data_IF_747243329823
#
_entry.id   IF_747243329823
#
_cell.length_a   1.000
_cell.length_b   1.000
_cell.length_c   1.000
_cell.angle_alpha   90.00
_cell.angle_beta   90.00
_cell.angle_gamma   90.00
#
_symmetry.space_group_name_H-M   'P 1'
#
loop_
_entity.id
_entity.type
_entity.pdbx_description
1 polymer ?
#
# COMPACT_ATOMS: atom_id res chain seq x y z
N UNK A 1 -19.49 -17.03 -20.73
CA UNK A 1 -19.45 -16.01 -19.28
C UNK A 1 -19.95 -14.82 -19.22
N UNK A 2 -20.54 -14.56 -18.29
CA UNK A 2 -21.26 -13.15 -18.33
C UNK A 2 -20.48 -12.29 -17.85
N UNK A 3 -20.88 -10.66 -18.54
CA UNK A 3 -19.58 -9.84 -18.18
C UNK A 3 -20.22 -9.52 -16.56
N UNK A 4 -19.18 -8.78 -16.08
CA UNK A 4 -19.16 -8.38 -14.74
C UNK A 4 -19.66 -6.72 -15.15
N UNK A 5 -21.16 -6.75 -14.20
CA UNK A 5 -21.49 -5.60 -14.46
C UNK A 5 -21.77 -4.52 -13.16
N UNK A 6 -21.40 -3.27 -13.11
CA UNK A 6 -21.42 -2.45 -12.17
C UNK A 6 -22.44 -1.27 -12.32
N UNK A 7 -23.56 -1.01 -11.83
CA UNK A 7 -24.20 0.27 -12.01
C UNK A 7 -23.57 1.57 -11.93
N UNK A 8 -24.24 2.34 -11.74
CA UNK A 8 -24.13 3.63 -11.93
C UNK A 8 -24.14 3.94 -10.26
N UNK A 9 -22.69 4.51 -9.99
CA UNK A 9 -22.87 4.92 -8.46
C UNK A 9 -23.45 5.70 -8.17
N UNK A 10 -24.19 5.73 -6.76
CA UNK A 10 -25.10 6.69 -6.13
C UNK A 10 -24.44 7.12 -4.88
N UNK A 11 -24.86 8.27 -4.22
CA UNK A 11 -24.68 8.43 -2.71
C UNK A 11 -25.80 8.12 -1.89
N UNK A 12 -25.74 7.38 -0.77
CA UNK A 12 -26.60 7.34 0.16
C UNK A 12 -25.89 7.83 1.69
N UNK A 13 -26.55 7.73 3.06
CA UNK A 13 -25.94 7.81 4.03
C UNK A 13 -26.12 6.60 4.98
N UNK A 14 -24.64 5.78 5.58
CA UNK A 14 -24.83 4.86 6.27
C UNK A 14 -25.77 5.29 7.90
N UNK A 15 -25.77 4.59 9.10
CA UNK A 15 -26.19 4.68 10.39
C UNK A 15 -25.49 5.47 11.18
N UNK A 16 -24.35 5.53 10.77
CA UNK A 16 -23.42 6.65 11.52
C UNK A 16 -23.32 7.67 11.17
N UNK A 17 -24.18 8.46 9.74
CA UNK A 17 -24.29 9.81 9.31
C UNK A 17 -22.95 9.64 7.95
N UNK A 18 -21.89 8.47 7.67
CA UNK A 18 -20.77 8.78 6.98
C UNK A 18 -21.27 8.25 5.34
N UNK A 19 -20.84 9.29 4.19
CA UNK A 19 -21.21 9.60 3.42
C UNK A 19 -20.50 8.18 2.63
N UNK A 20 -21.80 7.06 2.16
CA UNK A 20 -21.57 5.92 1.15
C UNK A 20 -21.37 6.66 -0.32
N UNK A 21 -20.70 6.10 -1.32
CA UNK A 21 -20.96 5.94 -2.72
C UNK A 21 -20.83 4.18 -3.04
N UNK A 22 -22.06 3.90 -3.82
CA UNK A 22 -22.61 2.39 -3.95
C UNK A 22 -22.68 1.96 -5.25
N UNK A 23 -21.55 1.14 -5.68
CA UNK A 23 -21.95 0.51 -7.20
C UNK A 23 -22.57 -0.72 -7.03
N UNK A 24 -24.11 -1.39 -6.94
CA UNK A 24 -24.90 -2.45 -7.47
C UNK A 24 -23.89 -3.32 -8.16
N UNK A 25 -23.43 -4.51 -7.79
CA UNK A 25 -22.82 -5.62 -8.80
C UNK A 25 -23.69 -6.75 -9.03
N UNK A 26 -24.20 -6.82 -10.73
CA UNK A 26 -24.81 -8.00 -10.83
C UNK A 26 -24.43 -9.47 -10.29
N UNK A 27 -24.77 -10.40 -9.93
CA UNK A 27 -24.82 -11.69 -8.99
C UNK A 27 -23.80 -11.36 -8.25
N UNK A 28 -23.60 -10.11 -7.22
CA UNK A 28 -22.42 -9.98 -6.40
C UNK A 28 -23.14 -9.24 -5.15
N UNK A 29 -22.69 -9.00 -3.61
CA UNK A 29 -22.82 -7.97 -3.07
C UNK A 29 -22.30 -6.63 -3.61
N UNK A 30 -22.88 -5.05 -3.16
CA UNK A 30 -22.93 -4.05 -3.63
C UNK A 30 -21.26 -3.86 -3.45
N UNK A 31 -20.07 -2.60 -4.33
CA UNK A 31 -18.92 -2.26 -4.30
C UNK A 31 -19.51 -0.97 -3.68
N UNK A 32 -19.28 -0.96 -1.95
CA UNK A 32 -18.83 0.75 -1.49
C UNK A 32 -17.96 1.08 -1.09
N UNK A 33 -17.71 2.25 -0.99
CA UNK A 33 -16.88 3.19 -0.25
C UNK A 33 -17.39 4.13 0.59
N UNK A 34 -17.07 4.61 2.02
CA UNK A 34 -17.23 4.96 2.87
C UNK A 34 -16.44 7.09 3.38
N UNK A 35 -16.86 7.89 3.55
CA UNK A 35 -16.05 8.61 3.94
C UNK A 35 -17.00 9.70 5.45
N UNK A 36 -16.39 10.33 5.87
CA UNK A 36 -17.16 11.49 6.61
C UNK A 36 -17.82 12.30 6.18
N UNK A 37 -19.27 13.09 6.63
CA UNK A 37 -19.61 13.49 5.90
C UNK A 37 -19.27 15.05 6.09
N UNK A 38 -18.35 15.22 7.03
CA UNK A 38 -16.84 16.57 6.40
C UNK A 38 -16.29 16.36 5.77
N UNK A 39 -16.00 15.24 4.83
CA UNK A 39 -15.17 15.33 4.06
C UNK A 39 -15.94 14.80 2.37
N UNK A 40 -17.46 15.19 2.38
CA UNK A 40 -18.44 14.61 1.57
C UNK A 40 -17.94 15.67 -0.08
N UNK A 41 -17.09 16.60 0.54
CA UNK A 41 -16.92 17.83 -0.73
C UNK A 41 -15.73 17.22 -1.70
N UNK A 42 -14.98 16.20 -1.04
CA UNK A 42 -13.72 15.57 -1.81
C UNK A 42 -13.94 14.58 -2.92
N UNK A 43 -15.76 14.06 -2.59
CA UNK A 43 -15.86 12.95 -3.74
C UNK A 43 -16.20 13.76 -5.18
N UNK A 44 -15.45 12.65 -5.80
CA UNK A 44 -16.22 13.17 -7.13
C UNK A 44 -17.34 12.37 -7.90
N UNK A 45 -18.13 12.65 -9.09
CA UNK A 45 -18.99 12.35 -9.57
C UNK A 45 -18.82 11.35 -10.57
N UNK A 46 -17.79 10.26 -11.24
CA UNK A 46 -17.15 9.86 -12.12
C UNK A 46 -17.44 8.40 -11.47
N UNK A 47 -17.58 7.38 -12.33
CA UNK A 47 -17.44 5.89 -11.88
C UNK A 47 -16.05 5.16 -12.41
N UNK A 48 -14.43 6.32 -12.06
CA UNK A 48 -13.44 6.02 -12.47
C UNK A 48 -12.89 5.07 -11.44
N UNK A 49 -13.19 5.45 -10.36
CA UNK A 49 -13.13 4.30 -8.53
C UNK A 49 -13.47 3.30 -9.19
N UNK A 50 -14.88 2.72 -9.64
CA UNK A 50 -15.71 1.50 -9.49
C UNK A 50 -14.06 0.78 -11.29
N UNK A 51 -14.25 1.46 -11.95
CA UNK A 51 -13.48 0.52 -13.37
C UNK A 51 -12.41 0.13 -12.78
N UNK A 52 -11.22 1.05 -11.50
CA UNK A 52 -10.37 0.87 -11.24
C UNK A 52 -10.55 -0.37 -10.24
N UNK A 53 -11.35 0.09 -9.32
CA UNK A 53 -11.94 -1.15 -8.04
C UNK A 53 -11.75 -3.09 -8.76
N UNK A 54 -12.89 -3.23 -10.18
CA UNK A 54 -13.33 -4.18 -10.67
C UNK A 54 -12.32 -4.64 -11.78
N UNK A 55 -11.20 -3.46 -12.10
CA UNK A 55 -9.87 -4.44 -13.38
C UNK A 55 -9.94 -5.94 -12.96
N UNK A 56 -9.21 -5.85 -11.95
CA UNK A 56 -8.21 -6.75 -11.46
C UNK A 56 -9.71 -8.11 -11.04
N UNK A 57 -10.56 -8.11 -10.96
CA UNK A 57 -11.11 -9.42 -10.61
C UNK A 57 -11.76 -9.77 -11.60
N UNK A 58 -12.55 -8.41 -12.60
CA UNK A 58 -12.58 -8.78 -14.05
C UNK A 58 -11.62 -9.39 -14.53
N UNK A 59 -10.41 -9.33 -14.70
CA UNK A 59 -9.26 -9.48 -15.33
C UNK A 59 -8.97 -11.25 -14.77
N UNK A 60 -8.62 -11.65 -13.97
CA UNK A 60 -8.64 -12.62 -13.33
C UNK A 60 -9.71 -13.79 -13.73
N UNK A 61 -11.12 -13.41 -13.89
CA UNK A 61 -12.30 -14.41 -13.82
C UNK A 61 -12.20 -14.49 -15.50
N UNK A 62 -11.75 -13.41 -16.04
CA UNK A 62 -11.91 -13.61 -17.68
C UNK A 62 -13.70 -13.16 -17.91
N UNK A 63 -13.89 -12.14 -17.75
CA UNK A 63 -15.06 -11.40 -17.82
C UNK A 63 -15.05 -10.46 -18.00
N UNK A 64 -15.47 -9.90 -18.99
CA UNK A 64 -15.59 -7.80 -19.80
C UNK A 64 -16.39 -7.04 -18.59
N UNK A 65 -15.95 -5.82 -18.14
CA UNK A 65 -16.64 -5.55 -17.53
C UNK A 65 -17.17 -4.26 -17.91
N UNK A 66 -18.64 -4.38 -17.44
CA UNK A 66 -19.06 -2.90 -18.16
C UNK A 66 -19.49 -2.13 -16.72
N UNK A 67 -19.12 -0.97 -16.62
CA UNK A 67 -19.01 0.37 -15.95
C UNK A 67 -20.55 1.46 -16.05
N UNK A 68 -21.85 1.20 -15.44
CA UNK A 68 -22.57 2.44 -15.30
C UNK A 68 -21.71 3.85 -15.26
N UNK A 69 -22.79 5.04 -15.74
CA UNK A 69 -21.87 5.76 -15.61
C UNK A 69 -21.33 6.65 -16.34
N UNK A 70 -20.42 7.39 -15.55
CA UNK A 70 -19.56 8.36 -16.27
C UNK A 70 -18.03 7.92 -16.34
N UNK A 71 -17.16 7.36 -16.93
CA UNK A 71 -15.73 7.37 -17.19
C UNK A 71 -14.91 8.13 -17.85
N UNK A 72 -13.87 8.67 -17.15
CA UNK A 72 -12.81 9.41 -18.36
C UNK A 72 -12.53 8.70 -18.91
N UNK A 73 -12.57 9.06 -20.29
CA UNK A 73 -11.85 8.59 -21.51
C UNK A 73 -10.81 8.14 -21.51
N UNK A 74 -9.75 9.00 -20.99
CA UNK A 74 -8.08 8.57 -20.99
C UNK A 74 -8.18 7.60 -20.10
N UNK A 75 -8.89 7.36 -18.68
CA UNK A 75 -8.70 6.34 -17.95
C UNK A 75 -9.02 5.10 -18.92
N UNK A 76 -10.41 4.99 -19.15
CA UNK A 76 -10.94 3.82 -19.99
C UNK A 76 -10.16 3.80 -20.78
N UNK A 77 -9.44 4.24 -21.63
CA UNK A 77 -8.37 3.96 -22.51
C UNK A 77 -7.18 3.51 -22.04
N UNK A 78 -6.69 3.59 -20.82
CA UNK A 78 -5.57 2.86 -21.05
C UNK A 78 -5.85 2.05 -20.01
N UNK A 79 -7.13 1.25 -18.78
CA UNK A 79 -7.59 0.00 -18.74
C UNK A 79 -7.68 -0.69 -19.93
N UNK A 80 -7.90 -0.47 -20.75
CA UNK A 80 -8.34 -1.40 -21.80
C UNK A 80 -6.80 -2.08 -22.96
N UNK A 81 -5.73 -1.42 -22.51
CA UNK A 81 -4.50 -1.29 -23.24
C UNK A 81 -3.39 -1.30 -22.14
N UNK A 82 -1.97 -0.77 -22.13
CA UNK A 82 -1.08 -0.82 -21.29
C UNK A 82 -1.36 -1.11 -19.91
N UNK A 83 -2.00 -0.80 -18.87
CA UNK A 83 -2.23 -1.02 -17.76
C UNK A 83 -2.56 -2.84 -17.49
N UNK A 84 -3.61 -3.39 -18.59
CA UNK A 84 -3.91 -4.93 -18.39
C UNK A 84 -2.45 -5.75 -18.49
N UNK A 85 -1.51 -4.89 -19.94
CA UNK A 85 -0.37 -5.33 -20.44
C UNK A 85 0.80 -5.70 -19.26
N UNK A 86 0.78 -4.99 -18.55
CA UNK A 86 1.17 -4.79 -17.15
C UNK A 86 1.45 -4.98 -15.99
N UNK A 87 -0.49 -5.75 -15.85
CA UNK A 87 -0.62 -6.41 -14.83
C UNK A 87 -0.48 -8.08 -15.66
N UNK A 88 -0.89 -8.55 -16.79
CA UNK A 88 -0.39 -9.67 -16.76
C UNK A 88 1.00 -10.12 -16.73
N UNK A 89 1.74 -8.91 -16.89
CA UNK A 89 3.21 -9.33 -16.92
C UNK A 89 3.67 -9.80 -15.39
N UNK A 90 3.18 -8.98 -14.31
CA UNK A 90 2.98 -9.52 -13.14
C UNK A 90 1.92 -10.68 -12.83
N UNK A 91 1.00 -10.90 -13.37
CA UNK A 91 0.05 -11.80 -12.97
C UNK A 91 -0.09 -12.52 -14.23
N UNK A 92 0.43 -13.26 -14.66
CA UNK A 92 0.51 -14.43 -15.77
C UNK A 92 -0.68 -15.01 -16.12
N UNK A 93 -1.47 -15.64 -15.66
CA UNK A 93 -3.03 -16.17 -15.47
C UNK A 93 -3.84 -15.54 -15.44
N UNK A 94 -3.74 -14.21 -15.79
CA UNK A 94 -5.15 -12.85 -15.90
C UNK A 94 -4.90 -12.83 -17.17
N UNK A 95 -6.68 -12.43 -17.45
CA UNK A 95 -7.27 -12.57 -18.59
C UNK A 95 -6.57 -11.26 -19.28
N UNK A 96 -6.91 -10.80 -20.26
CA UNK A 96 -7.31 -9.12 -21.32
C UNK A 96 -9.27 -9.62 -20.96
N UNK A 97 -9.57 -8.36 -21.02
CA UNK A 97 -11.00 -8.41 -20.91
C UNK A 97 -11.25 -6.78 -21.50
N UNK A 98 -12.84 -6.93 -22.07
CA UNK A 98 -13.25 -5.72 -22.30
C UNK A 98 -13.63 -4.57 -21.72
N UNK A 99 -13.14 -3.00 -21.09
CA UNK A 99 -13.91 -2.70 -20.20
C UNK A 99 -14.89 -1.44 -21.01
N UNK A 100 -15.83 -1.22 -20.76
CA UNK A 100 -16.61 -0.71 -21.12
C UNK A 100 -17.41 0.37 -19.90
N UNK A 101 -17.79 1.27 -20.53
CA UNK A 101 -18.78 2.36 -19.74
C UNK A 101 -19.77 3.15 -20.22
N UNK A 102 -21.54 3.49 -19.17
CA UNK A 102 -22.29 4.20 -20.28
C UNK A 102 -22.05 5.08 -20.73
N UNK A 103 -21.09 5.76 -20.30
CA UNK A 103 -20.69 7.59 -21.04
C UNK A 103 -19.48 7.47 -20.40
N UNK A 104 -18.64 8.33 -21.55
CA UNK A 104 -16.94 8.44 -21.26
C UNK A 104 -17.16 10.28 -21.77
N UNK A 105 -16.43 10.48 -20.68
CA UNK A 105 -16.21 12.24 -20.91
C UNK A 105 -14.35 12.33 -20.73
N UNK A 106 -14.01 14.05 -21.28
CA UNK A 106 -12.44 14.22 -20.72
C UNK A 106 -12.57 14.57 -19.40
N UNK A 107 -11.18 14.43 -19.10
CA UNK A 107 -10.87 14.43 -17.21
C UNK A 107 -11.34 16.31 -17.44
N UNK A 108 -12.03 16.69 -16.34
CA UNK A 108 -12.45 17.96 -16.08
C UNK A 108 -11.14 18.77 -15.56
N UNK A 109 -11.05 20.12 -14.57
CA UNK A 109 -10.34 20.76 -14.47
C UNK A 109 -9.31 19.73 -12.68
N UNK A 110 -7.88 19.82 -12.90
CA UNK A 110 -6.89 19.03 -11.78
C UNK A 110 -7.83 20.19 -10.29
N UNK A 111 -8.39 19.42 -9.40
CA UNK A 111 -8.46 19.70 -7.93
C UNK A 111 -6.71 20.09 -6.98
N UNK A 112 -6.92 21.30 -6.50
CA UNK A 112 -5.93 21.11 -6.15
C UNK A 112 -4.97 20.28 -4.79
N UNK A 113 -5.99 19.53 -4.24
CA UNK A 113 -5.82 18.63 -3.16
C UNK A 113 -4.63 17.81 -3.54
N UNK A 114 -3.83 17.46 -2.74
CA UNK A 114 -2.33 16.33 -2.66
C UNK A 114 -2.98 15.48 -1.39
N UNK A 115 -3.11 14.29 -1.91
CA UNK A 115 -3.48 13.05 -0.98
C UNK A 115 -1.85 12.35 -0.76
N UNK A 116 -2.26 11.97 0.39
CA UNK A 116 -0.93 10.97 0.65
C UNK A 116 -1.88 9.65 1.44
N UNK A 117 -1.20 8.30 1.47
CA UNK A 117 -1.85 7.34 2.33
C UNK A 117 -0.93 7.78 3.55
N UNK A 118 -1.21 7.32 4.76
CA UNK A 118 -0.56 7.94 6.00
C UNK A 118 -0.98 6.68 6.73
N UNK A 119 -0.13 5.72 7.08
CA UNK A 119 -0.55 4.40 8.03
C UNK A 119 0.27 4.10 8.75
N UNK A 120 1.38 5.05 9.20
CA UNK A 120 2.46 5.08 10.45
C UNK A 120 3.15 4.20 10.05
N UNK A 121 3.65 3.41 9.03
CA UNK A 121 4.57 2.91 8.43
C UNK A 121 5.92 3.90 8.11
N UNK A 122 7.34 3.18 8.32
CA UNK A 122 8.24 3.63 7.74
C UNK A 122 8.22 4.45 6.45
N UNK A 123 7.43 4.09 5.48
CA UNK A 123 7.48 4.58 4.28
C UNK A 123 6.71 5.53 3.93
N UNK A 124 5.42 5.56 5.28
CA UNK A 124 4.29 6.96 4.99
C UNK A 124 5.25 7.79 5.33
N UNK A 125 5.80 7.55 6.36
CA UNK A 125 7.03 8.31 7.45
C UNK A 125 7.61 9.76 6.70
N UNK A 126 8.32 8.56 5.41
CA UNK A 126 9.15 9.42 4.60
C UNK A 126 8.58 10.20 3.47
N UNK A 127 7.59 9.51 2.78
CA UNK A 127 6.51 10.67 2.20
C UNK A 127 6.05 11.60 2.77
N UNK A 128 6.07 11.70 4.33
CA UNK A 128 5.37 12.90 5.00
C UNK A 128 6.95 14.07 5.15
N UNK A 129 7.59 13.52 5.30
CA UNK A 129 9.09 14.43 5.54
C UNK A 129 9.65 14.89 3.92
N UNK A 130 9.56 14.39 2.98
CA UNK A 130 9.76 14.90 1.82
C UNK A 130 8.71 15.99 1.26
N UNK A 131 7.50 15.64 1.56
CA UNK A 131 6.29 16.18 1.14
C UNK A 131 5.20 16.95 1.63
N UNK A 132 5.19 16.54 3.00
CA UNK A 132 4.57 17.68 3.82
C UNK A 132 5.80 18.53 4.78
N UNK A 133 6.52 18.12 5.50
CA UNK A 133 7.44 18.88 6.30
C UNK A 133 8.81 19.64 5.83
N UNK A 134 9.21 18.95 4.72
CA UNK A 134 10.17 19.74 4.08
C UNK A 134 10.48 21.45 3.65
N UNK A 135 11.31 21.93 4.14
CA UNK A 135 11.33 23.30 3.68
C UNK A 135 11.47 23.37 2.03
N UNK A 136 10.87 24.60 1.20
CA UNK A 136 10.85 24.77 0.19
C UNK A 136 9.67 23.75 -1.08
N UNK A 137 9.40 22.80 -0.32
CA UNK A 137 8.52 22.49 -1.38
C UNK A 137 7.62 22.96 -1.82
N UNK A 138 7.20 23.26 -3.56
CA UNK A 138 6.38 23.49 -4.49
C UNK A 138 4.93 23.45 -3.45
N UNK A 139 4.29 24.59 -3.49
CA UNK A 139 2.73 24.19 -3.06
C UNK A 139 1.86 23.53 -4.05
N UNK A 140 2.45 23.13 -5.35
CA UNK A 140 1.66 21.95 -6.20
C UNK A 140 1.73 20.89 -6.00
N UNK A 141 2.73 20.32 -5.23
CA UNK A 141 3.84 18.66 -4.41
C UNK A 141 2.98 18.83 -3.06
N UNK A 142 3.16 20.14 -2.43
CA UNK A 142 2.80 20.08 -1.19
C UNK A 142 1.48 18.99 -0.72
N UNK A 143 2.11 17.98 0.41
CA UNK A 143 0.53 17.48 0.88
C UNK A 143 -0.45 18.11 1.85
N UNK A 144 -1.50 18.42 1.47
CA UNK A 144 -2.42 18.94 2.02
C UNK A 144 -3.43 18.13 2.75
N UNK A 145 -3.36 16.35 2.27
CA UNK A 145 -4.66 15.74 2.85
C UNK A 145 -4.17 14.80 3.37
N UNK A 146 -3.75 14.04 4.35
CA UNK A 146 -3.66 12.25 4.83
C UNK A 146 -4.80 11.37 4.42
N UNK A 147 -4.46 10.30 4.18
CA UNK A 147 -5.93 9.10 4.11
C UNK A 147 -5.65 8.30 4.94
N UNK A 148 -6.07 7.37 5.19
CA UNK A 148 -6.17 6.12 5.92
C UNK A 148 -7.07 5.39 5.30
N UNK A 149 -7.09 4.25 5.08
CA UNK A 149 -7.61 3.37 3.94
C UNK A 149 -8.06 2.24 4.36
N UNK A 150 -9.17 1.79 4.48
CA UNK A 150 -9.48 0.48 4.88
C UNK A 150 -9.80 -0.15 3.32
N UNK A 151 -9.24 -0.72 2.61
CA UNK A 151 -8.93 -1.48 1.45
C UNK A 151 -8.33 -2.80 1.67
N UNK A 152 -8.40 -3.66 2.97
CA UNK A 152 -7.63 -4.74 3.36
C UNK A 152 -6.53 -5.28 4.23
N UNK A 153 -5.81 -4.31 4.60
CA UNK A 153 -4.36 -3.45 4.91
C UNK A 153 -4.37 -4.47 6.04
N UNK A 154 -5.61 -4.82 7.08
CA UNK A 154 -5.64 -4.93 8.43
C UNK A 154 -5.85 -6.34 8.69
N UNK A 155 -5.91 -7.17 7.90
CA UNK A 155 -6.13 -8.76 7.85
C UNK A 155 -7.00 -8.98 8.85
N UNK A 156 -6.99 -10.28 9.64
CA UNK A 156 -7.99 -10.67 10.97
C UNK A 156 -8.29 -9.46 11.54
N UNK A 157 -7.75 -8.58 11.57
CA UNK A 157 -8.00 -7.14 12.69
C UNK A 157 -9.03 -6.18 11.84
N UNK A 158 -9.37 -6.30 10.67
CA UNK A 158 -10.35 -5.52 9.65
C UNK A 158 -10.48 -4.12 10.43
N UNK A 159 -11.74 -3.71 10.50
CA UNK A 159 -12.07 -2.57 10.55
C UNK A 159 -12.19 -2.01 11.87
N UNK A 160 -11.94 -2.49 13.22
CA UNK A 160 -11.33 -2.24 14.26
C UNK A 160 -9.96 -1.55 14.84
N UNK A 161 -8.99 -2.93 13.50
CA UNK A 161 -7.64 -2.40 13.98
C UNK A 161 -7.71 -1.37 13.09
N UNK A 162 -7.96 -0.94 11.84
CA UNK A 162 -8.21 0.22 11.04
C UNK A 162 -8.35 1.46 12.05
N UNK A 163 -9.67 1.74 12.80
CA UNK A 163 -9.81 2.39 13.12
C UNK A 163 -8.96 2.86 14.35
N UNK A 164 -8.41 1.98 15.38
CA UNK A 164 -7.51 1.88 16.23
C UNK A 164 -5.97 2.81 15.72
N UNK A 165 -5.83 2.15 14.39
CA UNK A 165 -4.52 3.21 13.79
C UNK A 165 -5.27 4.24 13.60
N UNK A 166 -6.02 4.90 12.91
CA UNK A 166 -6.35 5.72 12.50
C UNK A 166 -6.31 6.77 13.83
N UNK A 167 -7.57 6.09 14.81
CA UNK A 167 -7.03 7.17 16.21
C UNK A 167 -5.55 7.19 16.71
N UNK A 168 -4.98 6.47 16.50
CA UNK A 168 -3.14 6.69 17.29
C UNK A 168 -2.51 7.50 16.36
N UNK A 169 -2.64 8.09 14.83
CA UNK A 169 -2.03 8.63 14.52
C UNK A 169 -2.62 9.81 13.89
N UNK A 170 -4.24 10.22 14.54
CA UNK A 170 -4.31 11.73 14.46
C UNK A 170 -3.40 12.63 15.34
N UNK A 171 -3.11 12.63 16.14
CA UNK A 171 -2.26 13.41 16.82
C UNK A 171 -0.95 14.01 15.93
N UNK A 172 -0.64 13.37 15.81
CA UNK A 172 0.46 13.58 13.93
C UNK A 172 -0.10 14.27 13.05
N UNK A 173 -1.39 14.54 12.62
CA UNK A 173 -1.77 14.59 11.32
C UNK A 173 -2.55 16.22 11.82
N UNK A 174 -2.66 16.48 13.55
CA UNK A 174 -3.25 17.54 14.10
C UNK A 174 -1.93 18.73 14.45
N UNK A 175 -1.38 17.88 14.36
CA UNK A 175 0.39 18.43 14.72
C UNK A 175 0.92 19.06 12.89
N UNK A 176 0.66 18.49 12.32
CA UNK A 176 0.97 19.13 11.00
C UNK A 176 -0.03 19.84 10.33
N UNK A 177 -1.66 20.60 10.91
CA UNK A 177 -2.50 20.94 10.62
C UNK A 177 -3.07 20.32 9.43
N UNK A 178 -3.27 18.99 9.02
CA UNK A 178 -3.42 18.50 7.87
C UNK A 178 -4.69 17.73 8.21
N UNK A 179 -5.73 17.96 7.30
CA UNK A 179 -6.79 16.99 7.51
C UNK A 179 -6.70 15.55 6.99
N UNK A 180 -7.29 14.44 8.31
CA UNK A 180 -6.77 13.02 8.39
C UNK A 180 -8.33 12.54 7.84
N UNK A 181 -8.55 11.91 6.56
CA UNK A 181 -9.19 11.55 6.08
C UNK A 181 -9.65 9.71 6.14
N UNK A 182 -10.69 9.28 7.06
CA UNK A 182 -10.69 7.62 7.14
C UNK A 182 -11.41 7.34 5.90
N UNK A 183 -11.01 6.44 5.01
CA UNK A 183 -11.73 6.05 3.85
C UNK A 183 -12.28 4.35 4.38
N UNK A 184 -13.30 4.32 4.57
CA UNK A 184 -13.90 2.65 4.67
C UNK A 184 -14.30 2.12 3.34
N UNK A 185 -13.74 0.64 3.52
CA UNK A 185 -14.71 0.35 2.49
C UNK A 185 -14.93 -1.43 2.29
N UNK A 186 -15.59 -2.14 1.43
CA UNK A 186 -15.98 -3.58 1.11
C UNK A 186 -15.24 -3.57 -0.04
N UNK A 187 -14.27 -3.13 -0.37
CA UNK A 187 -13.59 -4.06 -1.76
C UNK A 187 -12.63 -5.00 -1.64
N UNK A 188 -12.20 -5.41 -0.49
CA UNK A 188 -11.48 -6.47 -0.09
C UNK A 188 -12.37 -7.59 -0.15
N UNK A 189 -13.86 -7.66 -0.07
CA UNK A 189 -14.67 -8.41 -0.45
C UNK A 189 -15.12 -8.93 -1.89
N UNK A 190 -14.47 -8.27 -2.58
CA UNK A 190 -14.58 -8.03 -4.37
C UNK A 190 -13.56 -8.69 -4.83
N UNK A 191 -12.02 -9.11 -3.83
CA UNK A 191 -10.70 -9.32 -4.01
C UNK A 191 -10.68 -10.98 -3.41
N UNK A 192 -11.56 -12.07 -3.55
CA UNK A 192 -11.34 -13.25 -3.35
C UNK A 192 -10.32 -14.24 -3.53
N UNK A 193 -10.03 -14.93 -2.98
CA UNK A 193 -8.07 -15.06 -2.91
C UNK A 193 -7.12 -14.76 -3.55
N UNK A 194 -7.26 -13.60 -3.46
CA UNK A 194 -6.33 -12.51 -4.36
C UNK A 194 -5.44 -11.68 -2.76
N UNK A 195 -4.36 -11.68 -2.80
CA UNK A 195 -3.32 -10.92 -1.73
C UNK A 195 -3.75 -9.52 -1.79
N UNK A 196 -3.19 -8.94 -0.36
CA UNK A 196 -3.28 -7.57 -0.80
C UNK A 196 -1.99 -7.28 -1.55
N UNK A 197 -0.87 -7.45 -1.35
CA UNK A 197 0.19 -6.87 -2.08
C UNK A 197 0.28 -7.26 -3.58
N UNK A 198 -1.02 -8.22 -4.14
CA UNK A 198 -0.98 -8.59 -5.29
C UNK A 198 -2.49 -7.81 -5.78
N UNK A 199 -2.95 -6.72 -4.87
CA UNK A 199 -3.37 -5.63 -5.39
C UNK A 199 -3.47 -4.62 -4.76
N UNK A 200 -2.48 -4.52 -4.22
CA UNK A 200 -2.64 -2.94 -3.29
C UNK A 200 -2.58 -1.67 -4.48
N UNK A 201 -2.38 -1.77 -5.09
CA UNK A 201 -2.15 -0.67 -6.13
C UNK A 201 -3.80 -0.16 -6.76
N UNK A 202 -4.38 -1.07 -6.78
CA UNK A 202 -5.62 -0.89 -7.67
C UNK A 202 -6.62 -0.41 -6.58
N UNK A 203 -6.41 -1.10 -5.02
CA UNK A 203 -7.74 -0.88 -4.10
C UNK A 203 -7.29 0.49 -3.73
N UNK A 204 -5.78 1.08 -3.82
CA UNK A 204 -5.69 2.50 -3.84
C UNK A 204 -5.91 3.70 -3.85
N UNK A 205 -5.61 3.22 -5.72
CA UNK A 205 -5.38 3.88 -6.92
C UNK A 205 -7.66 4.01 -6.94
N UNK A 206 -8.05 3.09 -6.78
CA UNK A 206 -9.61 3.47 -6.58
C UNK A 206 -10.19 4.63 -5.74
N UNK A 207 -9.28 4.46 -4.36
CA UNK A 207 -9.86 5.54 -3.55
C UNK A 207 -9.68 7.13 -3.58
N UNK A 208 -8.52 7.50 -4.48
CA UNK A 208 -8.30 8.64 -5.21
C UNK A 208 -8.85 8.66 -5.95
N UNK A 209 -9.47 8.22 -6.89
CA UNK A 209 -10.46 8.39 -8.03
C UNK A 209 -11.81 8.67 -7.41
N UNK A 210 -12.25 8.08 -6.47
CA UNK A 210 -13.47 8.11 -5.60
C UNK A 210 -13.19 9.75 -5.20
N UNK A 211 -12.07 9.83 -4.44
CA UNK A 211 -12.14 11.54 -3.84
C UNK A 211 -11.52 12.54 -4.98
N UNK A 212 -11.96 12.36 -6.04
CA UNK A 212 -11.36 13.56 -7.55
C UNK A 212 -12.20 14.18 -7.59
N UNK A 213 -13.49 14.84 -6.50
CA UNK A 213 -13.83 16.25 -6.44
C UNK A 213 -12.39 17.24 -5.57
N UNK A 214 -11.66 16.85 -4.45
CA UNK A 214 -10.78 17.56 -4.11
C UNK A 214 -9.42 16.74 -4.42
N UNK A 215 -9.28 16.21 -4.63
CA UNK A 215 -7.95 15.51 -4.73
C UNK A 215 -7.34 15.47 -6.72
N UNK A 216 -6.76 16.05 -6.58
CA UNK A 216 -5.95 16.17 -7.84
C UNK A 216 -4.71 15.85 -8.08
N UNK A 217 -3.38 15.44 -6.65
CA UNK A 217 -2.93 14.59 -6.77
C UNK A 217 -2.53 13.42 -5.74
N UNK A 218 -2.35 12.35 -5.69
CA UNK A 218 -2.13 11.49 -4.83
C UNK A 218 -0.79 10.52 -4.99
N UNK A 219 -0.18 10.36 -3.81
CA UNK A 219 1.02 10.01 -3.34
C UNK A 219 1.10 8.79 -2.50
N UNK A 220 2.13 7.39 -3.50
CA UNK A 220 2.00 6.41 -2.84
C UNK A 220 3.49 5.96 -2.46
N UNK A 221 3.33 6.00 -0.94
CA UNK A 221 4.77 5.51 -0.71
C UNK A 221 5.26 4.25 -1.26
N UNK A 222 6.39 4.15 -1.96
CA UNK A 222 7.20 3.11 -2.35
C UNK A 222 7.14 2.08 -1.89
N UNK A 223 7.34 0.89 -1.77
CA UNK A 223 8.14 -0.09 -1.07
C UNK A 223 9.02 -0.56 -1.22
N UNK A 224 9.67 0.05 -2.47
CA UNK A 224 11.33 -0.54 -2.67
C UNK A 224 11.93 0.92 -3.25
N UNK A 225 13.09 0.81 -3.80
CA UNK A 225 13.91 1.87 -4.37
C UNK A 225 13.74 1.18 -5.53
N UNK A 226 14.03 2.80 -6.51
CA UNK A 226 13.78 2.33 -8.11
C UNK A 226 14.98 1.47 -8.66
N UNK A 227 16.07 0.89 -7.85
CA UNK A 227 16.94 -0.04 -8.25
C UNK A 227 16.24 -1.27 -8.01
N UNK A 228 14.80 -1.49 -7.14
CA UNK A 228 14.55 -2.62 -6.92
C UNK A 228 13.11 -2.86 -7.43
N UNK A 229 12.65 -1.62 -8.43
CA UNK A 229 11.45 -1.81 -9.29
C UNK A 229 11.34 -2.90 -10.13
N UNK A 230 10.42 -3.67 -10.03
CA UNK A 230 10.36 -5.37 -10.96
C UNK A 230 9.13 -5.78 -11.28
N UNK A 231 8.89 -6.30 -11.73
CA UNK A 231 7.64 -7.34 -12.30
C UNK A 231 8.00 -8.86 -11.96
N UNK A 232 7.91 -9.48 -10.42
CA UNK A 232 8.20 -10.67 -10.45
C UNK A 232 6.98 -11.48 -11.00
N UNK A 233 6.87 -12.43 -11.97
CA UNK A 233 5.63 -12.97 -12.05
C UNK A 233 5.44 -14.03 -11.04
N UNK A 234 6.27 -14.35 -10.08
CA UNK A 234 6.30 -16.04 -9.31
C UNK A 234 5.98 -14.93 -7.94
N UNK A 235 5.51 -14.07 -7.53
CA UNK A 235 4.75 -13.57 -6.28
C UNK A 235 4.08 -12.70 -6.35
N UNK A 236 3.62 -12.07 -7.84
CA UNK A 236 2.47 -11.37 -8.06
C UNK A 236 2.34 -10.10 -7.51
N UNK A 237 3.32 -9.33 -6.46
CA UNK A 237 3.45 -8.14 -5.74
C UNK A 237 3.33 -7.23 -6.92
N UNK A 238 2.65 -6.54 -7.08
CA UNK A 238 2.13 -5.32 -7.93
C UNK A 238 2.58 -4.36 -7.32
N UNK A 239 3.06 -4.47 -6.09
CA UNK A 239 3.57 -2.69 -5.18
C UNK A 239 4.99 -2.40 -5.53
N UNK A 240 5.65 -3.71 -6.23
CA UNK A 240 7.07 -3.56 -6.57
C UNK A 240 6.66 -2.81 -8.03
N UNK A 241 6.34 -2.70 -8.70
CA UNK A 241 6.00 -2.14 -9.76
C UNK A 241 5.25 -0.78 -10.19
N UNK A 242 5.18 -0.44 -8.58
CA UNK A 242 4.37 0.73 -8.35
C UNK A 242 4.70 2.15 -9.06
N UNK A 243 5.66 2.34 -9.49
CA UNK A 243 6.52 3.15 -10.13
C UNK A 243 6.16 3.37 -11.16
N UNK A 244 5.70 2.21 -12.05
CA UNK A 244 5.31 2.04 -13.09
C UNK A 244 3.83 1.80 -13.69
N UNK A 245 3.32 1.08 -12.16
CA UNK A 245 1.63 1.03 -12.63
C UNK A 245 0.76 2.20 -12.15
N UNK A 246 1.05 2.72 -11.21
CA UNK A 246 0.59 4.52 -10.80
C UNK A 246 0.49 5.38 -11.82
N UNK A 247 1.10 5.65 -12.50
CA UNK A 247 1.18 6.65 -13.56
C UNK A 247 0.08 6.16 -14.80
N UNK A 248 -0.29 4.85 -14.89
CA UNK A 248 -1.14 4.34 -15.89
C UNK A 248 -2.55 4.26 -15.27
N UNK A 249 -2.65 4.59 -14.35
CA UNK A 249 -4.01 5.20 -13.18
C UNK A 249 -4.15 6.41 -13.27
N UNK A 250 -3.36 7.57 -13.98
CA UNK A 250 -3.56 8.40 -13.45
C UNK A 250 -4.83 9.02 -14.82
N UNK A 251 -5.22 10.20 -14.90
CA UNK A 251 -6.06 10.97 -15.68
C UNK A 251 -5.64 12.64 -15.84
N UNK A 252 -6.05 13.43 -16.83
CA UNK A 252 -5.60 14.91 -16.81
C UNK A 252 -6.04 15.46 -15.63
N UNK A 253 -6.72 15.18 -14.57
CA UNK A 253 -7.33 15.78 -13.04
C UNK A 253 -7.20 15.41 -12.42
N UNK A 254 -6.11 14.05 -12.21
CA UNK A 254 -5.84 12.84 -11.53
C UNK A 254 -4.10 12.77 -11.03
N UNK A 255 -2.88 13.12 -10.59
CA UNK A 255 -1.72 12.42 -11.18
C UNK A 255 -1.71 11.63 -10.18
N UNK A 256 -1.57 10.24 -10.14
CA UNK A 256 -1.01 9.28 -9.37
C UNK A 256 0.12 8.88 -9.34
N UNK A 257 0.57 8.45 -8.35
CA UNK A 257 2.63 8.30 -8.70
C UNK A 257 3.46 8.03 -7.26
N UNK A 258 4.60 7.05 -7.28
CA UNK A 258 4.82 6.64 -6.29
C UNK A 258 6.08 7.67 -5.79
N UNK A 259 6.63 7.31 -4.38
CA UNK A 259 7.23 8.60 -3.92
C UNK A 259 8.05 7.55 -3.37
N UNK A 260 9.06 8.80 -2.56
CA UNK A 260 10.59 8.00 -2.00
C UNK A 260 11.17 7.10 -2.39
N UNK A 261 10.79 7.01 -3.83
CA UNK A 261 11.73 5.74 -4.51
C UNK A 261 13.37 5.69 -4.38
N UNK A 262 13.38 7.20 -3.89
CA UNK A 262 15.38 7.31 -3.88
C UNK A 262 15.76 7.14 -2.71
N UNK A 263 14.87 6.68 -1.46
CA UNK A 263 15.28 6.54 -0.52
C UNK A 263 15.55 4.48 -0.24
N UNK A 264 16.35 4.04 0.43
CA UNK A 264 16.37 3.02 0.79
C UNK A 264 15.22 2.68 2.19
N UNK A 265 15.00 1.22 2.44
CA UNK A 265 14.22 0.68 3.72
C UNK A 265 15.21 1.38 4.80
N UNK A 266 16.25 1.35 4.74
CA UNK A 266 17.18 1.55 5.81
C UNK A 266 17.21 3.15 6.07
N UNK A 267 17.28 4.05 4.89
CA UNK A 267 17.30 5.76 4.89
C UNK A 267 15.97 6.30 5.58
N UNK A 268 15.14 5.59 5.16
CA UNK A 268 13.90 5.71 5.65
C UNK A 268 13.57 5.89 7.14
N UNK A 269 14.18 4.68 7.26
CA UNK A 269 14.16 3.79 8.83
C UNK A 269 14.80 4.85 9.94
N UNK A 270 15.99 5.38 9.39
CA UNK A 270 16.89 6.18 10.02
C UNK A 270 16.93 8.11 9.78
N UNK A 271 15.64 8.07 8.95
CA UNK A 271 15.49 9.75 9.03
C UNK A 271 14.32 9.42 10.35
N UNK A 272 13.40 8.28 10.35
CA UNK A 272 13.03 8.55 11.89
C UNK A 272 13.51 8.79 13.09
N UNK A 273 14.92 8.74 13.26
CA UNK A 273 15.44 8.87 14.53
C UNK A 273 15.78 10.41 15.53
N UNK A 274 15.34 10.87 16.43
CA UNK A 274 15.12 12.16 16.87
C UNK A 274 14.44 13.07 16.11
N UNK A 275 13.29 12.49 15.38
CA UNK A 275 12.44 12.90 14.49
C UNK A 275 11.19 12.99 15.90
N UNK A 276 10.28 13.96 15.52
CA UNK A 276 9.16 14.18 16.39
C UNK A 276 7.65 13.57 16.51
N UNK A 277 8.18 12.46 15.42
CA UNK A 277 6.70 10.96 15.56
C UNK A 277 7.51 10.29 15.38
N UNK A 278 8.92 9.49 15.78
CA UNK A 278 9.55 8.31 16.09
C UNK A 278 8.27 7.37 16.67
N UNK A 279 7.90 8.29 17.85
CA UNK A 279 6.44 6.87 18.93
C UNK A 279 5.33 7.01 18.21
N UNK A 280 5.22 7.38 17.50
CA UNK A 280 4.08 6.92 16.48
C UNK A 280 4.35 5.79 15.44
N UNK A 281 5.57 5.43 15.18
CA UNK A 281 5.71 4.32 14.27
C UNK A 281 4.65 3.44 14.46
N UNK A 282 4.19 2.49 13.57
CA UNK A 282 3.41 0.98 13.63
C UNK A 282 3.71 0.29 12.10
N UNK A 283 4.40 -0.47 12.52
CA UNK A 283 5.32 -1.28 11.41
C UNK A 283 4.94 -2.51 11.40
N UNK A 284 4.04 -2.77 12.38
CA UNK A 284 3.50 -4.11 12.34
C UNK A 284 2.12 -5.00 11.58
N UNK A 285 2.17 -6.13 11.47
CA UNK A 285 1.47 -7.17 10.22
C UNK A 285 0.97 -7.77 11.31
N UNK A 286 0.84 -8.01 12.50
CA UNK A 286 0.27 -8.25 13.52
C UNK A 286 -1.09 -7.58 13.98
N UNK A 287 -2.64 -8.54 13.16
CA UNK A 287 -3.93 -7.88 12.63
C UNK A 287 -4.72 -7.98 14.51
N UNK A 288 -3.93 -8.01 15.70
CA UNK A 288 -4.24 -8.17 16.80
C UNK A 288 -5.11 -6.57 17.19
N UNK A 289 -6.07 -6.40 17.25
CA UNK A 289 -6.34 -5.24 17.32
C UNK A 289 -6.49 -4.63 18.90
N UNK A 290 -6.39 -5.45 19.71
CA UNK A 290 -5.94 -4.94 21.22
C UNK A 290 -4.71 -4.95 22.06
N UNK A 291 -3.08 -4.93 20.49
CA UNK A 291 -2.20 -4.52 20.60
C UNK A 291 -1.93 -3.22 21.18
N UNK A 292 -1.23 -2.58 21.94
CA UNK A 292 -0.58 -1.07 22.16
C UNK A 292 0.31 -0.53 21.68
N UNK A 293 1.52 -1.72 21.22
CA UNK A 293 2.88 -1.80 20.95
C UNK A 293 3.12 -2.35 19.56
N UNK A 294 4.31 -2.32 18.73
CA UNK A 294 4.48 -3.07 18.08
C UNK A 294 4.95 -4.48 18.29
N UNK A 295 4.63 -5.63 18.03
CA UNK A 295 4.71 -7.21 18.16
C UNK A 295 6.29 -7.67 18.60
N UNK A 296 7.30 -6.57 17.77
CA UNK A 296 8.39 -6.85 17.92
C UNK A 296 9.11 -8.30 17.27
N UNK A 297 7.98 -9.26 16.81
CA UNK A 297 8.76 -10.50 16.66
C UNK A 297 8.39 -10.68 15.14
N UNK A 298 7.05 -10.17 14.29
CA UNK A 298 7.07 -10.38 12.89
C UNK A 298 7.95 -9.86 12.02
N UNK A 299 8.23 -10.11 10.93
CA UNK A 299 9.50 -9.90 10.41
C UNK A 299 9.69 -8.08 9.58
N UNK A 300 8.65 -7.18 10.04
CA UNK A 300 8.49 -6.11 9.31
C UNK A 300 8.88 -5.24 10.69
N UNK A 301 8.72 -5.71 12.18
CA UNK A 301 9.42 -5.34 13.50
C UNK A 301 10.76 -5.70 13.59
N UNK A 302 10.92 -7.27 13.35
CA UNK A 302 12.65 -7.20 13.12
C UNK A 302 13.60 -6.69 12.59
N UNK A 303 12.89 -6.09 11.42
CA UNK A 303 13.54 -5.52 9.91
C UNK A 303 14.03 -4.12 10.84
N UNK A 304 12.89 -3.28 11.32
CA UNK A 304 13.20 -2.18 11.59
C UNK A 304 14.04 -2.26 12.73
N UNK A 305 13.92 -2.85 14.27
CA UNK A 305 14.75 -3.16 15.02
C UNK A 305 15.86 -3.37 14.98
N UNK A 306 15.95 -3.96 14.09
CA UNK A 306 17.81 -4.09 13.33
C UNK A 306 18.48 -3.27 12.37
N UNK A 307 17.88 -2.57 11.99
CA UNK A 307 18.50 -1.31 11.64
C UNK A 307 18.37 -0.46 12.64
N UNK A 308 17.67 -0.34 13.38
CA UNK A 308 18.01 0.90 14.68
C UNK A 308 18.98 0.04 15.33
N UNK A 309 18.97 -0.91 15.44
CA UNK A 309 20.00 -1.23 16.66
C UNK A 309 21.59 -1.11 15.90
N UNK A 310 21.86 -1.93 14.58
CA UNK A 310 22.86 -1.63 14.34
C UNK A 310 23.36 -0.10 14.12
N UNK A 311 22.77 0.57 13.60
CA UNK A 311 22.87 2.45 13.98
C UNK A 311 22.69 2.72 15.11
N UNK A 312 22.58 1.95 16.23
CA UNK A 312 22.49 2.52 17.47
C UNK A 312 21.09 3.07 18.40
N UNK A 313 20.51 2.96 17.53
CA UNK A 313 19.46 4.03 17.72
C UNK A 313 18.38 3.30 18.45
N UNK A 314 18.11 1.76 18.75
CA UNK A 314 17.07 1.16 18.92
C UNK A 314 16.50 1.88 20.32
N UNK A 315 17.27 2.33 21.37
CA UNK A 315 17.08 2.33 22.67
C UNK A 315 15.73 3.48 22.40
N UNK A 316 15.93 4.66 21.27
CA UNK A 316 15.02 5.48 21.34
C UNK A 316 13.70 4.85 21.36
N UNK A 317 13.49 3.92 20.60
CA UNK A 317 12.11 3.25 20.14
C UNK A 317 11.76 2.54 21.53
N UNK A 318 12.34 2.14 22.66
CA UNK A 318 11.89 1.21 23.46
C UNK A 318 12.20 1.83 24.82
N UNK A 319 10.91 1.46 25.46
CA UNK A 319 9.89 0.10 25.13
C UNK A 319 8.50 1.03 24.20
N UNK A 320 8.74 2.14 24.24
CA UNK A 320 7.23 3.25 23.89
C UNK A 320 6.93 2.21 22.48
N UNK A 321 7.69 2.12 21.35
CA UNK A 321 7.18 1.31 19.91
C UNK A 321 7.74 0.36 19.82
N UNK A 322 8.48 -0.28 20.48
CA UNK A 322 9.03 -1.91 20.57
C UNK A 322 8.99 -2.31 21.76
N UNK A 323 8.99 -3.48 21.94
CA UNK A 323 9.47 -4.28 23.24
C UNK A 323 10.99 -5.11 22.78
N UNK A 324 11.76 -4.93 23.65
CA UNK A 324 13.00 -5.49 23.50
C UNK A 324 13.28 -7.06 23.18
N UNK A 325 12.14 -7.55 24.42
CA UNK A 325 12.40 -9.34 25.16
C UNK A 325 12.03 -10.24 23.83
N UNK A 326 11.06 -10.06 23.12
CA UNK A 326 10.21 -10.57 22.00
C UNK A 326 11.40 -10.48 20.82
N UNK A 327 12.11 -9.10 20.70
CA UNK A 327 13.07 -9.16 19.44
C UNK A 327 14.09 -10.01 20.12
N UNK A 328 14.97 -10.05 20.75
CA UNK A 328 15.74 -10.78 21.73
C UNK A 328 15.93 -12.16 20.93
N UNK A 329 14.36 -12.97 21.55
CA UNK A 329 14.23 -14.27 21.14
C UNK A 329 14.22 -14.73 20.13
N UNK A 330 14.07 -13.81 18.86
CA UNK A 330 14.00 -14.42 17.54
C UNK A 330 15.18 -13.71 16.55
N UNK A 331 15.78 -13.00 17.13
CA UNK A 331 17.24 -12.72 16.83
C UNK A 331 18.04 -13.59 15.93
N UNK A 332 18.60 -14.64 16.52
CA UNK A 332 18.97 -15.76 16.02
C UNK A 332 18.36 -16.25 15.28
N UNK A 333 17.12 -16.33 14.70
CA UNK A 333 16.40 -17.09 13.99
C UNK A 333 16.76 -16.02 12.86
N UNK A 334 16.03 -14.83 12.64
CA UNK A 334 16.02 -13.84 12.03
C UNK A 334 16.95 -13.43 11.23
N UNK A 335 18.39 -13.38 11.93
CA UNK A 335 19.70 -13.49 10.97
C UNK A 335 19.76 -14.81 10.74
N UNK A 336 19.42 -15.55 10.34
CA UNK A 336 19.50 -17.03 9.86
C UNK A 336 18.56 -16.83 8.36
N UNK A 337 17.17 -16.22 8.63
CA UNK A 337 16.27 -15.56 7.26
C UNK A 337 17.11 -14.72 6.30
N UNK A 338 17.59 -13.84 7.25
CA UNK A 338 18.38 -12.64 6.20
C UNK A 338 19.24 -12.99 5.50
N UNK A 339 20.54 -13.74 6.26
CA UNK A 339 21.71 -14.26 5.23
C UNK A 339 21.50 -15.04 4.05
N UNK A 340 19.93 -15.98 4.71
CA UNK A 340 19.29 -16.75 3.11
C UNK A 340 18.86 -16.15 2.40
N UNK A 341 18.27 -15.09 2.43
CA UNK A 341 17.28 -14.61 1.63
C UNK A 341 17.77 -13.72 0.44
N UNK A 342 16.98 -14.36 -0.31
CA UNK A 342 17.56 -13.16 -1.75
C UNK A 342 16.66 -11.85 -2.47
N UNK A 343 15.95 -11.29 -0.80
CA UNK A 343 14.70 -10.23 -1.06
C UNK A 343 15.86 -9.05 -1.20
N UNK A 344 15.24 -8.05 -2.43
CA UNK A 344 16.44 -7.08 -2.13
C UNK A 344 16.39 -6.61 -0.53
N UNK A 345 15.47 -5.87 -0.07
CA UNK A 345 15.49 -4.93 1.48
C UNK A 345 16.88 -5.79 2.26
N UNK A 346 16.78 -7.27 2.30
CA UNK A 346 17.15 -8.09 3.17
C UNK A 346 18.84 -8.02 3.07
N UNK A 347 19.01 -8.33 1.55
CA UNK A 347 20.22 -7.84 1.26
C UNK A 347 21.00 -6.85 1.29
N UNK A 348 20.21 -5.53 1.22
CA UNK A 348 20.82 -4.13 2.14
C UNK A 348 20.93 -4.18 3.51
N UNK A 349 20.05 -4.78 3.97
CA UNK A 349 20.12 -4.49 5.60
C UNK A 349 21.58 -5.47 6.24
N UNK A 350 21.89 -6.55 5.17
CA UNK A 350 23.11 -7.88 5.51
C UNK A 350 24.00 -6.72 5.22
N UNK A 351 24.19 -5.91 3.73
CA UNK A 351 25.10 -4.90 3.58
C UNK A 351 25.49 -3.68 4.84
N UNK A 352 23.87 -3.41 5.07
CA UNK A 352 24.17 -2.12 5.76
C UNK A 352 24.99 -2.82 7.47
N UNK A 353 24.48 -4.04 7.79
CA UNK A 353 24.93 -4.43 8.84
C UNK A 353 26.68 -4.68 8.96
N UNK A 354 26.85 -5.55 7.24
CA UNK A 354 28.53 -5.21 7.49
C UNK A 354 29.00 -4.31 7.50
N UNK A 355 28.90 -3.78 6.63
CA UNK A 355 29.81 -1.53 6.57
C UNK A 355 29.13 -0.95 7.86
N UNK A 356 28.95 -1.91 9.04
CA UNK A 356 28.56 -0.99 10.60
C UNK A 356 29.23 -2.13 11.62
N UNK A 357 30.16 -3.24 11.02
CA UNK A 357 31.00 -3.90 11.60
C UNK A 357 29.97 -5.18 12.31
N UNK A 358 28.45 -4.98 11.75
CA UNK A 358 27.60 -5.70 12.67
C UNK A 358 28.17 -7.66 12.44
N UNK A 359 28.45 -8.08 13.53
CA UNK A 359 28.42 -9.29 14.18
C UNK A 359 27.39 -10.53 13.67
N UNK A 360 27.27 -11.21 12.88
CA UNK A 360 25.72 -12.33 12.56
C UNK A 360 25.74 -13.49 13.77
N UNK A 361 26.74 -13.42 14.11
CA UNK A 361 27.10 -15.00 14.95
C UNK A 361 27.09 -15.77 14.25
N UNK A 362 27.90 -16.79 14.72
CA UNK A 362 28.51 -18.44 14.25
C UNK A 362 26.54 -19.23 13.85
N UNK A 363 26.20 -19.42 14.92
CA UNK A 363 24.98 -20.64 14.71
C UNK A 363 24.19 -19.19 14.34
N UNK A 364 23.70 -17.95 13.52
CA UNK A 364 22.71 -17.78 12.80
C UNK A 364 23.60 -18.02 11.22
N UNK A 365 25.10 -17.82 11.43
CA UNK A 365 25.46 -18.62 10.31
C UNK A 365 25.21 -19.86 9.71
N UNK A 366 25.62 -20.38 10.40
CA UNK A 366 25.48 -22.37 10.49
C UNK A 366 23.94 -22.38 9.86
N UNK A 367 23.20 -22.04 10.48
CA UNK A 367 21.32 -21.69 9.85
C UNK A 367 21.29 -21.73 8.59
N UNK A 368 21.64 -20.30 7.99
CA UNK A 368 21.58 -19.70 7.15
C UNK A 368 22.27 -20.83 6.19
N UNK A 369 23.65 -21.21 5.96
CA UNK A 369 23.85 -22.19 5.13
C UNK A 369 22.92 -23.77 4.98
N UNK A 370 22.50 -23.99 6.20
CA UNK A 370 21.53 -25.23 5.71
C UNK A 370 20.43 -24.91 5.05
N UNK A 371 19.85 -23.62 5.55
CA UNK A 371 18.92 -23.13 4.48
C UNK A 371 19.16 -22.97 3.20
N UNK A 372 20.54 -22.68 2.68
CA UNK A 372 20.21 -22.34 1.67
C UNK A 372 20.73 -24.17 0.61
N UNK A 373 21.25 -24.63 1.47
CA UNK A 373 21.17 -25.81 1.15
C UNK A 373 20.04 -26.53 0.48
N UNK A 374 19.49 -26.66 1.36
CA UNK A 374 17.85 -26.82 1.47
C UNK A 374 17.11 -26.67 0.50
N UNK A 375 16.91 -25.40 0.19
CA UNK A 375 16.70 -24.36 -0.91
C UNK A 375 16.95 -25.04 -2.69
N UNK A 376 18.66 -24.90 -2.49
CA UNK A 376 19.25 -25.31 -4.11
C UNK A 376 18.52 -27.27 -3.98
N UNK A 377 18.61 -27.69 -2.83
CA UNK A 377 18.36 -29.45 -3.16
C UNK A 377 16.70 -29.70 -3.78
N UNK A 378 15.68 -28.27 -3.22
CA UNK A 378 14.49 -28.85 -3.53
C UNK A 378 14.29 -27.80 -5.25
N UNK A 379 15.12 -26.98 -5.44
CA UNK A 379 14.93 -26.26 -7.10
C UNK A 379 15.64 -27.42 -7.58
N UNK A 380 16.76 -28.18 -7.24
CA UNK A 380 17.18 -29.56 -8.55
C UNK A 380 15.91 -30.21 -8.69
N UNK A 381 15.34 -31.17 -7.11
CA UNK A 381 14.29 -31.68 -7.52
C UNK A 381 13.54 -31.72 -7.81
N UNK A 382 12.62 -30.39 -8.58
CA UNK A 382 11.88 -29.97 -8.81
C UNK A 382 12.39 -29.35 -10.43
N UNK A 383 13.61 -29.65 -10.79
CA UNK A 383 13.98 -29.26 -12.36
C UNK A 383 14.15 -30.74 -12.92
N UNK A 384 14.29 -31.42 -12.07
CA UNK A 384 14.17 -32.78 -12.45
C UNK A 384 13.10 -33.67 -12.88
N UNK A 385 11.75 -32.79 -12.26
CA UNK A 385 10.76 -33.40 -12.81
C UNK A 385 9.96 -32.85 -13.80
#
# INVERSE_FOLDING_TARGET
MHDLVAARPYRSRDEEGNVRVVAEIDGSQPLWFSVSSDDEELLGGRADHVAVALLLPAMRHARDLRVGGVVTDSLLHRLNHDLQSLVRTVHPSYHSVVVTADETAPAGDAPSGVATGFSGGVDSFATLTEYASAAGVPRALRVTHLLNNNVGAHGGGGRALWRKRFDALRPVAADLGLPFIPVDSNIEEHYPQMGFMQTVTFRNAAVVHLLGGGIGRSYHASEGTYRNVRMPPTHGDIGLAGAMTFPLLSTPALTVESTSSGMSRIERTLALVGGPYARYLDVCIDADPDRTTNCSRCWKCMRTMLTLEIAGSLDEFVPGVFIRAPYERRRTQYYAELLSSSEPNDIELVEFGSRNGWRWGAIARGRATARRAKHWAREVARALR
#
